data_IF_326659863344
#
_entry.id   IF_326659863344
#
_cell.length_a   1.000
_cell.length_b   1.000
_cell.length_c   1.000
_cell.angle_alpha   90.00
_cell.angle_beta   90.00
_cell.angle_gamma   90.00
#
_symmetry.space_group_name_H-M   'P 1'
#
loop_
_entity.id
_entity.type
_entity.pdbx_description
1 polymer ?
#
# COMPACT_ATOMS: atom_id res chain seq x y z
N UNK A 1 12.42 -8.67 45.07
CA UNK A 1 13.21 -9.08 44.09
C UNK A 1 12.60 -9.22 43.12
N UNK A 2 11.41 -8.48 42.60
CA UNK A 2 11.38 -6.93 41.87
C UNK A 2 11.91 -7.27 40.47
N UNK A 3 11.69 -7.93 39.29
CA UNK A 3 12.55 -7.84 38.11
C UNK A 3 11.31 -7.01 37.17
N UNK A 4 11.17 -5.88 37.69
CA UNK A 4 9.81 -5.12 36.69
C UNK A 4 10.61 -5.44 34.86
N UNK A 5 10.27 -6.33 34.12
CA UNK A 5 10.45 -6.75 32.83
C UNK A 5 10.19 -4.54 32.51
N UNK A 6 11.47 -4.23 32.35
CA UNK A 6 11.56 -2.61 31.21
C UNK A 6 10.35 -2.60 30.26
N UNK A 7 9.51 -1.97 30.13
CA UNK A 7 8.97 -1.56 29.10
C UNK A 7 9.59 -0.91 28.38
N UNK A 8 10.79 -1.46 27.59
CA UNK A 8 11.41 -0.67 26.57
C UNK A 8 10.04 0.40 26.05
N UNK A 9 10.25 0.92 26.17
CA UNK A 9 9.53 1.96 24.66
C UNK A 9 9.61 1.12 23.27
N UNK A 10 9.20 0.19 22.89
CA UNK A 10 9.53 -1.00 21.77
C UNK A 10 9.47 -0.02 20.49
N UNK A 11 10.26 0.08 19.79
CA UNK A 11 9.60 0.94 18.58
C UNK A 11 8.83 -0.33 18.10
N UNK A 12 7.97 0.26 16.92
CA UNK A 12 7.10 -0.59 16.39
C UNK A 12 8.05 -1.22 14.96
N UNK A 13 8.22 -2.89 14.44
CA UNK A 13 8.91 -3.19 13.61
C UNK A 13 9.04 -2.65 12.39
N UNK A 14 9.54 -2.10 11.77
CA UNK A 14 9.82 -1.47 10.73
C UNK A 14 8.63 -1.75 9.59
N UNK A 15 8.15 -0.55 8.65
CA UNK A 15 7.37 -1.16 7.28
C UNK A 15 8.21 -1.37 6.70
N UNK A 16 8.36 -2.83 5.89
CA UNK A 16 8.83 -3.37 5.06
C UNK A 16 8.14 -2.74 3.78
N UNK A 17 8.87 -2.32 2.23
CA UNK A 17 8.33 -2.47 1.51
C UNK A 17 7.37 -3.44 0.75
N UNK A 18 6.54 -3.76 -0.12
CA UNK A 18 5.81 -4.75 -0.66
C UNK A 18 4.89 -3.87 -1.74
N UNK A 19 5.10 -4.99 -2.81
CA UNK A 19 4.10 -4.74 -3.50
C UNK A 19 2.88 -4.58 -3.21
N UNK A 20 1.31 -4.20 -3.93
CA UNK A 20 0.31 -4.68 -3.35
C UNK A 20 -0.10 -6.03 -4.27
N UNK A 21 0.24 -6.66 -5.02
CA UNK A 21 -0.26 -8.19 -5.22
C UNK A 21 0.60 -9.10 -4.50
N UNK A 22 1.37 -8.78 -3.73
CA UNK A 22 2.59 -9.26 -2.81
C UNK A 22 1.47 -9.71 -1.81
N UNK A 23 0.63 -8.62 -1.36
CA UNK A 23 -0.21 -8.75 -0.16
C UNK A 23 -1.28 -9.05 -0.66
N UNK A 24 -1.87 -9.02 -2.02
CA UNK A 24 -3.31 -9.06 -2.29
C UNK A 24 -3.24 -11.02 -2.73
N UNK A 25 -2.34 -11.35 -2.78
CA UNK A 25 -1.74 -12.37 -3.34
C UNK A 25 -1.45 -13.53 -1.97
N UNK A 26 -1.77 -12.90 -0.61
CA UNK A 26 -1.63 -13.53 0.18
C UNK A 26 0.03 -13.53 0.75
N UNK A 27 0.92 -13.52 0.37
CA UNK A 27 1.84 -14.18 -0.08
C UNK A 27 3.26 -13.23 1.23
N UNK A 28 2.44 -12.86 1.75
CA UNK A 28 2.98 -11.63 3.43
C UNK A 28 1.86 -12.19 4.09
N UNK A 29 2.69 -12.80 5.16
CA UNK A 29 2.82 -13.27 6.93
C UNK A 29 1.89 -11.93 7.47
N UNK A 30 0.67 -13.04 8.13
CA UNK A 30 -0.38 -12.08 8.72
C UNK A 30 0.78 -11.22 10.06
N UNK A 31 0.17 -10.14 10.60
CA UNK A 31 0.70 -9.66 11.83
C UNK A 31 2.03 -8.95 11.73
N UNK A 32 2.24 -8.36 10.37
CA UNK A 32 3.52 -7.86 10.14
C UNK A 32 3.42 -6.32 9.55
N UNK A 33 4.33 -5.59 9.77
CA UNK A 33 3.84 -3.86 9.63
C UNK A 33 4.48 -3.75 7.98
N UNK A 34 3.86 -3.07 7.02
CA UNK A 34 4.64 -3.00 5.63
C UNK A 34 4.01 -1.77 5.64
N UNK A 35 4.54 -1.65 4.21
CA UNK A 35 4.24 0.04 3.42
C UNK A 35 4.26 -0.44 1.90
N UNK A 36 2.76 -0.23 1.67
CA UNK A 36 2.21 -0.33 0.07
C UNK A 36 2.46 0.99 -0.50
N UNK A 37 2.92 0.79 -1.54
CA UNK A 37 2.30 2.11 -2.85
C UNK A 37 1.38 1.98 -3.71
N UNK A 38 0.26 2.80 -3.24
CA UNK A 38 -1.06 2.56 -3.91
C UNK A 38 -1.05 3.19 -6.04
N UNK A 39 -0.41 2.67 -7.00
CA UNK A 39 -0.52 2.78 -8.06
C UNK A 39 -2.44 2.18 -8.70
N UNK A 40 -3.16 3.43 -8.68
CA UNK A 40 -3.71 3.42 -9.93
C UNK A 40 -4.10 4.07 -11.24
N UNK A 41 -4.47 2.75 -11.90
CA UNK A 41 -4.44 2.78 -13.38
C UNK A 41 -5.45 3.89 -13.76
N UNK A 42 -4.88 4.55 -14.48
CA UNK A 42 -5.62 5.38 -16.10
C UNK A 42 -5.90 4.44 -16.65
N UNK A 43 -7.01 4.78 -17.51
CA UNK A 43 -7.22 4.23 -19.11
C UNK A 43 -7.75 5.31 -19.52
N UNK A 44 -7.21 5.33 -21.32
CA UNK A 44 -8.21 6.03 -21.69
C UNK A 44 -8.14 5.49 -23.20
N UNK A 45 -9.27 5.84 -24.07
CA UNK A 45 -9.30 5.03 -25.08
C UNK A 45 -9.31 6.55 -25.79
N UNK A 46 -8.68 6.08 -27.53
CA UNK A 46 -8.11 6.97 -28.21
C UNK A 46 -8.77 6.20 -29.47
N UNK A 47 -10.20 6.49 -30.01
CA UNK A 47 -10.15 5.27 -31.23
C UNK A 47 -10.24 4.11 -31.18
N UNK A 48 -9.68 2.73 -31.59
CA UNK A 48 -9.53 1.67 -31.25
C UNK A 48 -8.12 1.68 -30.06
N UNK A 49 -7.71 2.51 -30.39
CA UNK A 49 -5.99 2.75 -29.09
C UNK A 49 -6.77 2.53 -27.42
N UNK A 50 -5.92 1.77 -26.71
CA UNK A 50 -6.02 1.88 -25.22
C UNK A 50 -4.67 2.64 -24.75
N UNK A 51 -5.30 3.63 -23.98
CA UNK A 51 -3.35 3.78 -23.65
C UNK A 51 -3.82 3.78 -21.60
N UNK A 52 -2.51 4.06 -21.31
CA UNK A 52 -2.78 3.52 -20.03
C UNK A 52 -1.69 3.95 -19.28
N UNK A 53 -1.70 4.60 -18.29
CA UNK A 53 -0.88 5.34 -17.05
C UNK A 53 -1.20 5.20 -15.80
N UNK A 54 0.39 4.76 -15.10
CA UNK A 54 -0.18 4.71 -13.47
C UNK A 54 0.48 5.47 -13.10
N UNK A 55 -0.48 6.04 -12.31
CA UNK A 55 -0.51 7.04 -11.28
C UNK A 55 0.09 6.49 -9.84
N UNK A 56 0.93 7.33 -9.52
CA UNK A 56 1.10 7.23 -7.98
C UNK A 56 0.58 8.36 -7.14
N UNK A 57 -0.12 7.65 -6.14
CA UNK A 57 -1.23 8.35 -5.57
C UNK A 57 -0.50 8.82 -4.19
N UNK A 58 0.66 8.63 -3.34
CA UNK A 58 0.82 9.12 -2.32
C UNK A 58 0.59 10.44 -1.49
N UNK A 59 0.29 11.31 -2.67
CA UNK A 59 0.26 12.84 -2.00
C UNK A 59 -0.68 13.31 -2.15
N UNK A 60 -2.16 13.07 -2.52
CA UNK A 60 -3.25 13.13 -3.05
C UNK A 60 -4.63 12.28 -2.28
N UNK A 61 -3.77 11.73 -1.01
CA UNK A 61 -4.81 11.02 -0.16
C UNK A 61 -5.52 11.77 0.78
N UNK A 62 -6.61 11.52 1.34
CA UNK A 62 -7.67 10.63 0.56
C UNK A 62 -8.37 11.10 -0.87
N UNK A 63 -8.16 10.71 -1.36
CA UNK A 63 -9.27 11.02 -2.81
C UNK A 63 -10.15 9.40 -2.92
N UNK A 64 -11.07 10.54 -3.77
CA UNK A 64 -12.25 9.69 -4.06
C UNK A 64 -12.12 9.07 -6.12
N UNK A 65 -12.20 8.16 -5.73
CA UNK A 65 -11.98 7.09 -7.18
C UNK A 65 -13.47 7.21 -8.14
N UNK A 66 -13.24 8.01 -9.18
CA UNK A 66 -14.84 8.23 -9.50
C UNK A 66 -14.52 7.21 -11.15
N UNK A 67 -15.56 6.08 -10.89
CA UNK A 67 -15.37 5.09 -11.98
C UNK A 67 -16.49 5.94 -12.94
N UNK A 68 -15.83 5.79 -14.01
CA UNK A 68 -16.78 6.71 -15.32
C UNK A 68 -17.96 5.30 -15.79
N UNK A 69 -18.71 5.37 -15.73
CA UNK A 69 -20.25 4.53 -16.30
C UNK A 69 -19.43 3.72 -17.59
#
# INVERSE_FOLDING_TARGET
>A
MEGAEKEQVMLPKPGTYSLHWEVSASQVPGGVTLRTFDRVTLMAQHGSDRHQVLVCTKLVKPFQAQVPW
#
